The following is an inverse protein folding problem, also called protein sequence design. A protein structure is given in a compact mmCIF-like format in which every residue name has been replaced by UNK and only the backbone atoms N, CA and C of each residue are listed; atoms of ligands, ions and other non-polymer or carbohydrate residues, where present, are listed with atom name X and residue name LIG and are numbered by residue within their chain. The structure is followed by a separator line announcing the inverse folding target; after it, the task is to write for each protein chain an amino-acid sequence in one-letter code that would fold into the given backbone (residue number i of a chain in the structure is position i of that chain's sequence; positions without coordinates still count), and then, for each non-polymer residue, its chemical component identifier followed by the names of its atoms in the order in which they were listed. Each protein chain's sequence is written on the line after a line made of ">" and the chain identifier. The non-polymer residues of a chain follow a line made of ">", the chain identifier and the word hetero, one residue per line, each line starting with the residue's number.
data_IF_362613882838
#
_entry.id   IF_362613882838
#
_cell.length_a   1.000
_cell.length_b   1.000
_cell.length_c   1.000
_cell.angle_alpha   90.00
_cell.angle_beta   90.00
_cell.angle_gamma   90.00
#
_symmetry.space_group_name_H-M   'P 1'
#
loop_
_entity.id
_entity.type
_entity.pdbx_description
1 polymer ?
#
# COMPACT_ATOMS: atom_id res chain seq x y z
N UNK A 1 15.23 4.70 29.74
CA UNK A 1 13.73 4.35 29.49
C UNK A 1 13.59 4.35 27.87
N UNK A 2 14.08 3.69 27.05
CA UNK A 2 13.74 3.78 25.41
C UNK A 2 12.03 3.41 25.54
N UNK A 3 11.24 4.73 25.15
CA UNK A 3 9.99 4.29 24.47
C UNK A 3 9.96 4.09 23.02
N UNK A 4 9.49 2.47 23.10
CA UNK A 4 9.05 2.09 21.65
C UNK A 4 8.52 2.99 20.72
N UNK A 5 9.24 3.40 20.14
CA UNK A 5 8.71 4.64 19.01
C UNK A 5 7.24 3.39 18.23
N UNK A 6 6.19 4.04 17.91
CA UNK A 6 5.59 3.01 16.93
C UNK A 6 6.01 3.21 15.76
N UNK A 7 6.12 1.94 14.95
CA UNK A 7 6.86 2.44 13.40
C UNK A 7 5.84 3.35 12.82
N UNK A 8 6.10 4.49 12.36
CA UNK A 8 5.61 5.33 11.88
C UNK A 8 4.75 5.15 10.53
N UNK A 9 3.39 4.59 10.53
CA UNK A 9 2.71 4.12 9.27
C UNK A 9 2.06 5.26 8.68
N UNK A 10 2.16 4.56 7.60
CA UNK A 10 1.31 5.70 6.68
C UNK A 10 0.34 4.68 5.96
N UNK A 11 -1.19 5.09 6.26
CA UNK A 11 -2.22 4.90 5.68
C UNK A 11 -2.86 5.54 4.27
N UNK A 12 -3.19 4.57 3.01
CA UNK A 12 -3.19 5.46 1.90
C UNK A 12 -4.44 4.84 1.33
N UNK A 13 -5.08 5.43 0.49
CA UNK A 13 -5.92 4.84 -0.86
C UNK A 13 -5.31 4.45 -1.64
N UNK A 14 -5.57 4.02 -2.86
CA UNK A 14 -4.52 3.61 -3.94
C UNK A 14 -5.60 2.89 -5.32
N UNK A 15 -5.74 3.88 -6.03
CA UNK A 15 -7.04 4.23 -7.13
C UNK A 15 -5.96 3.48 -8.75
N UNK A 16 -6.00 2.38 -8.92
CA UNK A 16 -5.72 2.44 -10.03
C UNK A 16 -6.84 1.97 -11.20
N UNK A 17 -6.86 1.85 -12.91
CA UNK A 17 -7.71 1.75 -13.20
C UNK A 17 -9.07 1.33 -12.89
N UNK A 18 -8.93 -0.04 -12.49
CA UNK A 18 -9.99 -0.68 -12.11
C UNK A 18 -10.21 -1.30 -10.60
N UNK A 19 -9.22 -1.08 -9.93
CA UNK A 19 -9.11 -1.05 -8.59
C UNK A 19 -8.55 -0.04 -7.99
N UNK A 20 -9.25 0.18 -7.13
CA UNK A 20 -9.17 0.58 -5.21
C UNK A 20 -8.33 -0.30 -4.41
N UNK A 21 -7.49 0.47 -3.82
CA UNK A 21 -7.41 -0.61 -2.77
C UNK A 21 -6.83 0.38 -1.37
N UNK A 22 -7.14 0.34 -0.32
CA UNK A 22 -6.98 0.65 1.19
C UNK A 22 -5.74 -0.07 1.82
N UNK A 23 -4.45 0.51 2.19
CA UNK A 23 -3.10 -0.27 2.46
C UNK A 23 -2.51 0.50 3.29
N UNK A 24 -1.73 0.17 4.38
CA UNK A 24 -0.67 0.67 5.41
C UNK A 24 0.72 0.28 4.94
N UNK A 25 1.28 1.15 4.72
CA UNK A 25 3.18 0.89 4.25
C UNK A 25 3.60 1.56 5.50
N UNK A 26 5.15 1.07 5.80
CA UNK A 26 5.48 1.32 6.64
C UNK A 26 6.92 1.97 5.90
N UNK A 27 6.92 3.27 5.95
CA UNK A 27 7.89 3.42 5.30
C UNK A 27 9.60 3.46 5.34
N UNK A 28 9.91 3.34 6.60
CA UNK A 28 11.59 2.60 6.67
C UNK A 28 12.25 1.09 6.11
N UNK A 29 11.10 0.35 6.05
CA UNK A 29 10.67 -1.01 5.65
C UNK A 29 10.59 -1.32 4.01
N UNK A 30 9.71 0.05 3.82
CA UNK A 30 8.24 -0.44 2.37
C UNK A 30 8.06 -1.52 2.80
N UNK A 31 7.82 -2.43 3.85
CA UNK A 31 7.02 -3.43 4.08
C UNK A 31 5.34 -2.88 3.91
N UNK A 32 4.33 -3.54 3.61
CA UNK A 32 2.85 -2.96 3.01
C UNK A 32 2.08 -3.90 3.86
N UNK A 33 0.85 -3.35 4.32
CA UNK A 33 -0.06 -4.37 4.37
C UNK A 33 -1.88 -3.73 3.76
N UNK A 34 -2.36 -4.61 3.38
CA UNK A 34 -3.48 -4.31 2.29
C UNK A 34 -4.97 -4.16 3.46
N UNK A 35 -5.76 -3.23 3.36
CA UNK A 35 -6.62 -3.74 4.39
C UNK A 35 -8.08 -4.17 3.72
N UNK A 36 -7.86 -2.98 2.55
CA UNK A 36 -8.93 -3.92 1.45
C UNK A 36 -8.87 -3.78 0.32
N UNK A 37 -9.71 -4.47 -0.81
CA UNK A 37 -9.67 -3.80 -2.30
C UNK A 37 -11.08 -3.83 -3.04
N UNK A 38 -11.27 -3.46 -3.66
CA UNK A 38 -12.75 -3.50 -4.43
C UNK A 38 -12.94 -4.52 -5.23
N UNK A 39 -11.82 -4.73 -5.67
CA UNK A 39 -12.03 -5.95 -7.16
C UNK A 39 -11.78 -7.28 -5.58
N UNK A 40 -12.49 -7.47 -5.01
CA UNK A 40 -11.79 -9.24 -3.91
C UNK A 40 -11.86 -10.00 -4.88
N UNK A 41 -12.43 -10.57 -6.21
CA UNK A 41 -11.83 -11.31 -7.19
C UNK A 41 -10.55 -11.87 -8.06
N UNK A 42 -10.15 -10.32 -8.00
CA UNK A 42 -8.72 -10.08 -8.61
C UNK A 42 -7.67 -9.58 -7.93
N UNK A 43 -7.70 -9.21 -6.77
CA UNK A 43 -7.15 -9.33 -5.79
C UNK A 43 -6.42 -10.55 -5.12
N UNK A 44 -5.65 -10.81 -5.77
CA UNK A 44 -4.99 -11.95 -5.16
C UNK A 44 -4.41 -11.93 -3.38
N UNK A 45 -4.77 -11.06 -2.87
CA UNK A 45 -4.61 -10.75 -1.38
C UNK A 45 -5.81 -11.73 -0.77
N UNK A 46 -7.34 -12.30 -1.19
CA UNK A 46 -8.07 -12.50 -0.67
C UNK A 46 -7.53 -14.05 -0.63
N UNK A 47 -6.92 -14.49 -1.57
CA UNK A 47 -6.53 -15.67 -1.67
C UNK A 47 -4.88 -16.66 -1.70
N UNK A 48 -4.14 -15.49 -1.30
CA UNK A 48 -2.59 -15.56 -1.25
C UNK A 48 -2.64 -15.14 0.60
N UNK A 49 -3.23 -14.14 0.91
CA UNK A 49 -2.89 -13.85 1.93
C UNK A 49 -1.39 -12.14 1.56
N UNK A 50 -1.07 -12.20 0.46
CA UNK A 50 -0.04 -11.48 -0.52
C UNK A 50 -0.68 -11.16 -1.47
N UNK A 51 -0.14 -9.48 -1.94
CA UNK A 51 -0.01 -9.11 -3.57
C UNK A 51 1.04 -9.62 -4.05
N UNK A 52 0.89 -10.35 -5.20
CA UNK A 52 2.12 -10.12 -5.96
C UNK A 52 3.09 -9.23 -6.28
N UNK A 53 4.69 -9.52 -6.13
CA UNK A 53 5.74 -8.38 -5.98
C UNK A 53 5.39 -7.02 -7.25
N UNK A 54 4.89 -7.25 -8.16
CA UNK A 54 4.61 -6.58 -9.21
C UNK A 54 3.07 -6.11 -9.29
N UNK A 55 2.60 -5.91 -8.46
CA UNK A 55 1.05 -5.16 -7.93
C UNK A 55 1.28 -3.95 -8.65
N UNK A 56 0.64 -3.48 -9.33
CA UNK A 56 0.78 -1.92 -9.45
C UNK A 56 -0.19 -1.24 -8.40
N UNK A 57 -0.82 -1.57 -7.43
CA UNK A 57 -0.97 -0.87 -6.36
C UNK A 57 -0.07 -0.75 -5.07
N UNK A 58 0.73 -1.86 -5.04
CA UNK A 58 2.04 -1.78 -4.02
C UNK A 58 2.67 -1.19 -4.78
N UNK A 59 3.57 -0.62 -5.86
CA UNK A 59 4.16 -0.52 -6.20
C UNK A 59 3.86 1.01 -6.29
N UNK A 60 2.83 1.51 -6.67
CA UNK A 60 2.62 3.08 -6.83
C UNK A 60 2.56 3.69 -5.38
N UNK A 61 1.85 2.84 -4.03
CA UNK A 61 2.02 3.11 -2.73
C UNK A 61 3.50 3.11 -1.97
N UNK A 62 4.39 1.91 -2.75
CA UNK A 62 6.14 2.54 -2.36
C UNK A 62 6.32 3.75 -3.25
N UNK A 63 6.37 3.62 -4.32
CA UNK A 63 6.93 4.63 -5.43
C UNK A 63 6.38 6.04 -4.46
N UNK A 64 5.24 6.43 -4.28
CA UNK A 64 4.72 7.42 -3.14
C UNK A 64 5.25 7.41 -1.89
N UNK A 65 5.53 6.65 -0.95
CA UNK A 65 5.70 6.38 0.08
C UNK A 65 7.78 6.73 0.00
N UNK A 66 7.95 6.23 -0.78
CA UNK A 66 9.45 6.65 -0.87
C UNK A 66 9.99 7.69 -1.57
N UNK A 67 9.29 8.30 -2.33
CA UNK A 67 9.97 9.75 -2.90
C UNK A 67 10.37 9.14 -4.29
N UNK A 68 10.91 8.08 -4.43
CA UNK A 68 11.63 7.60 -5.73
C UNK A 68 11.58 7.28 -7.04
N UNK A 69 10.28 7.88 -7.27
CA UNK A 69 9.37 7.78 -8.70
C UNK A 69 8.20 8.21 -8.01
N UNK A 70 7.69 8.82 -9.31
CA UNK A 70 6.48 9.34 -9.59
C UNK A 70 5.25 8.39 -9.66
N UNK A 71 3.86 7.88 -8.88
CA UNK A 71 3.28 6.75 -8.61
C UNK A 71 2.49 7.08 -9.69
N UNK A 72 2.68 5.47 -10.29
CA UNK A 72 1.69 5.41 -12.05
C UNK A 72 -0.39 5.26 -11.29
N UNK A 73 -0.49 5.52 -10.46
CA UNK A 73 -1.68 5.06 -9.98
C UNK A 73 -1.86 6.67 -8.72
N UNK A 74 -3.17 7.00 -8.96
CA UNK A 74 -3.89 8.00 -7.82
C UNK A 74 -3.38 7.33 -6.49
N UNK A 75 -3.08 8.17 -5.59
CA UNK A 75 -2.30 7.82 -4.39
C UNK A 75 -3.04 8.77 -3.73
N UNK A 76 -3.76 8.84 -2.31
CA UNK A 76 -4.44 9.49 -1.26
C UNK A 76 -4.04 9.17 0.34
N UNK A 77 -3.45 9.87 0.49
CA UNK A 77 -3.39 9.81 2.53
C UNK A 77 -4.59 9.98 3.13
N UNK A 78 -4.43 8.52 3.87
CA UNK A 78 -5.70 8.44 4.57
C UNK A 78 -5.54 9.32 6.05
N UNK A 79 -5.90 9.63 7.05
CA UNK A 79 -5.82 10.47 8.39
C UNK A 79 -6.20 8.70 9.36
#
# INVERSE_FOLDING_TARGET
>A
MLQPMEPKTVKLAVTGKRTRALMIVYPETLSYRVVDCSRKLFCRIHVSKSCPPYCPIVVAAKDFVSGRREPKAEVTLLE
#
